data_IF_953076169469
#
_entry.id   IF_953076169469
#
_cell.length_a   1.000
_cell.length_b   1.000
_cell.length_c   1.000
_cell.angle_alpha   90.00
_cell.angle_beta   90.00
_cell.angle_gamma   90.00
#
_symmetry.space_group_name_H-M   'P 1'
#
loop_
_entity.id
_entity.type
_entity.pdbx_description
1 polymer ?
#
# COMPACT_ATOMS: atom_id res chain seq x y z
N UNK A 1 -18.08 -12.27 -8.62
CA UNK A 1 -19.15 -12.50 -7.89
C UNK A 1 -18.74 -13.91 -7.44
N UNK A 2 -19.37 -14.22 -6.51
CA UNK A 2 -19.71 -15.52 -6.19
C UNK A 2 -21.13 -16.49 -6.14
N UNK A 3 -21.01 -17.95 -6.38
CA UNK A 3 -22.34 -18.39 -7.23
C UNK A 3 -23.36 -17.97 -5.89
N UNK A 4 -24.37 -17.88 -6.85
CA UNK A 4 -25.77 -18.01 -5.81
C UNK A 4 -25.73 -19.02 -5.11
N UNK A 5 -25.89 -19.33 -3.42
CA UNK A 5 -26.13 -20.07 -2.75
C UNK A 5 -27.36 -21.38 -2.96
N UNK A 6 -27.15 -22.52 -3.49
CA UNK A 6 -28.31 -23.39 -3.42
C UNK A 6 -28.72 -23.54 -2.19
N UNK A 7 -28.06 -23.14 -1.00
CA UNK A 7 -28.94 -23.35 0.43
C UNK A 7 -29.08 -21.82 0.98
N UNK A 8 -30.51 -21.50 1.00
CA UNK A 8 -31.21 -20.31 2.14
C UNK A 8 -30.56 -20.03 3.72
N UNK A 9 -29.60 -19.93 4.15
CA UNK A 9 -29.59 -20.14 5.46
C UNK A 9 -30.90 -19.14 5.93
N UNK A 10 -31.62 -20.17 6.74
CA UNK A 10 -32.61 -19.57 7.33
C UNK A 10 -32.40 -18.28 8.53
N UNK A 11 -31.22 -18.23 9.19
CA UNK A 11 -30.43 -17.20 9.93
C UNK A 11 -29.91 -16.28 9.45
N UNK A 12 -29.70 -16.01 8.32
CA UNK A 12 -28.98 -15.14 7.48
C UNK A 12 -29.59 -13.69 7.94
N UNK A 13 -30.58 -13.78 8.10
CA UNK A 13 -31.33 -11.98 8.68
C UNK A 13 -30.89 -11.63 9.77
N UNK A 14 -31.09 -12.58 10.79
CA UNK A 14 -30.49 -12.76 12.11
C UNK A 14 -29.14 -12.29 12.44
N UNK A 15 -28.05 -13.23 11.53
CA UNK A 15 -26.58 -12.74 11.51
C UNK A 15 -26.53 -11.32 10.64
N UNK A 16 -27.29 -11.09 9.73
CA UNK A 16 -26.99 -9.61 9.09
C UNK A 16 -26.53 -8.69 10.23
N UNK A 17 -26.55 -8.45 11.54
CA UNK A 17 -26.25 -7.52 12.20
C UNK A 17 -24.72 -7.32 12.29
N UNK A 18 -23.62 -8.44 12.45
CA UNK A 18 -22.57 -9.31 12.51
C UNK A 18 -21.40 -8.66 11.17
N UNK A 19 -22.47 -8.62 10.07
CA UNK A 19 -22.03 -8.77 7.98
C UNK A 19 -21.84 -6.62 8.36
N UNK A 20 -21.45 -6.10 9.68
CA UNK A 20 -21.24 -4.75 9.37
C UNK A 20 -20.11 -4.29 8.40
N UNK A 21 -20.21 -3.65 7.98
CA UNK A 21 -18.59 -3.04 6.65
C UNK A 21 -17.70 -2.55 7.55
N UNK A 22 -17.93 -2.00 8.42
CA UNK A 22 -16.58 -1.63 9.87
C UNK A 22 -16.01 -2.92 9.86
N UNK A 23 -16.32 -4.22 9.86
CA UNK A 23 -15.72 -5.69 10.25
C UNK A 23 -15.07 -6.33 9.10
N UNK A 24 -15.22 -5.50 7.68
CA UNK A 24 -15.05 -5.85 6.66
C UNK A 24 -13.06 -6.71 6.61
N UNK A 25 -12.74 -7.63 5.88
CA UNK A 25 -11.50 -7.89 6.19
C UNK A 25 -10.70 -6.46 5.32
N UNK A 26 -11.34 -5.71 4.42
CA UNK A 26 -11.03 -4.81 3.69
C UNK A 26 -10.10 -3.68 4.68
N UNK A 27 -11.72 -3.32 5.12
CA UNK A 27 -11.45 -2.25 6.50
C UNK A 27 -10.28 -2.65 7.31
N UNK A 28 -9.80 -4.00 7.72
CA UNK A 28 -9.16 -4.28 8.70
C UNK A 28 -7.92 -4.21 8.14
N UNK A 29 -7.55 -4.70 6.83
CA UNK A 29 -6.55 -4.56 6.23
C UNK A 29 -5.66 -3.29 5.80
N UNK A 30 -7.13 -2.67 5.71
CA UNK A 30 -6.84 -0.77 5.43
C UNK A 30 -6.43 -0.26 6.29
N UNK A 31 -6.77 -0.46 7.84
CA UNK A 31 -5.89 0.20 8.81
C UNK A 31 -5.05 -0.39 9.69
N UNK A 32 -4.41 -1.42 9.12
CA UNK A 32 -3.12 -2.46 9.68
C UNK A 32 -1.56 -1.28 9.68
N UNK A 33 -1.71 -0.16 8.35
CA UNK A 33 -0.70 0.34 8.53
C UNK A 33 -0.62 2.02 7.97
N UNK A 34 -1.02 2.40 9.21
CA UNK A 34 -1.76 3.96 9.32
C UNK A 34 0.03 4.78 8.90
N UNK A 35 -0.17 5.24 7.68
CA UNK A 35 1.08 5.99 7.09
C UNK A 35 1.90 5.28 5.92
N UNK A 36 1.80 3.96 5.30
CA UNK A 36 2.50 2.99 4.66
C UNK A 36 2.42 3.79 4.06
N UNK A 37 1.44 4.51 2.82
CA UNK A 37 1.57 5.71 1.77
C UNK A 37 2.84 6.46 1.86
N UNK A 38 2.35 7.09 3.00
CA UNK A 38 3.35 8.44 2.99
C UNK A 38 4.73 7.90 3.48
N UNK A 39 5.00 6.87 4.12
CA UNK A 39 6.41 6.21 3.85
C UNK A 39 6.67 5.82 2.86
N UNK A 40 6.10 5.20 2.20
CA UNK A 40 6.85 4.39 0.73
C UNK A 40 7.06 6.55 0.22
N UNK A 41 6.07 7.09 -0.25
CA UNK A 41 6.49 7.97 -0.92
C UNK A 41 7.56 8.74 -0.60
N UNK A 42 7.83 9.15 0.95
CA UNK A 42 9.40 9.82 1.42
C UNK A 42 10.09 9.01 0.59
N UNK A 43 10.19 8.18 1.08
CA UNK A 43 11.48 6.84 0.31
C UNK A 43 11.69 7.27 -0.63
N UNK A 44 10.87 6.39 -1.43
CA UNK A 44 11.14 7.22 -3.09
C UNK A 44 11.54 8.46 -3.65
N UNK A 45 11.09 9.28 -2.74
CA UNK A 45 11.32 10.69 -3.01
C UNK A 45 12.99 11.01 -3.10
N UNK A 46 13.41 10.17 -1.39
CA UNK A 46 14.48 10.44 -0.85
C UNK A 46 15.42 9.32 -1.72
N UNK A 47 15.22 8.16 -1.98
CA UNK A 47 15.65 7.26 -3.24
C UNK A 47 16.23 8.12 -4.85
N UNK A 48 15.22 8.87 -5.43
CA UNK A 48 14.81 9.51 -6.43
C UNK A 48 16.04 10.72 -6.53
N UNK A 49 16.17 11.27 -5.67
CA UNK A 49 16.98 12.79 -5.18
C UNK A 49 18.30 11.92 -4.83
N UNK A 50 18.76 10.95 -4.23
CA UNK A 50 20.01 10.13 -4.18
C UNK A 50 20.59 9.78 -5.56
N UNK A 51 19.56 9.15 -6.14
CA UNK A 51 20.32 8.47 -7.83
C UNK A 51 20.11 9.36 -8.49
N UNK A 52 19.51 10.66 -8.67
CA UNK A 52 19.56 11.88 -9.89
C UNK A 52 20.47 12.95 -9.41
N UNK A 53 20.80 13.17 -8.20
CA UNK A 53 21.75 14.13 -7.83
C UNK A 53 23.04 13.77 -7.60
N UNK A 54 23.10 12.57 -7.33
CA UNK A 54 24.45 11.85 -7.01
C UNK A 54 24.85 11.66 -8.14
N UNK A 55 24.09 11.32 -9.72
CA UNK A 55 24.57 10.97 -10.52
C UNK A 55 25.10 12.36 -10.99
N UNK A 56 24.85 13.15 -11.29
CA UNK A 56 25.04 14.63 -11.60
C UNK A 56 26.33 15.48 -11.13
N UNK A 57 26.41 14.84 -9.98
CA UNK A 57 28.23 15.20 -9.23
C UNK A 57 28.63 14.27 -9.44
N UNK A 58 28.36 13.09 -10.09
CA UNK A 58 29.95 12.20 -10.39
C UNK A 58 29.89 12.26 -11.64
N UNK A 59 29.67 13.30 -12.81
CA UNK A 59 30.17 13.19 -14.15
C UNK A 59 31.45 14.40 -14.06
N UNK A 60 31.25 15.15 -12.91
CA UNK A 60 32.89 16.31 -13.10
C UNK A 60 34.37 15.80 -12.71
N UNK A 61 34.69 14.22 -12.36
CA UNK A 61 35.89 14.09 -11.95
C UNK A 61 36.88 13.34 -12.79
N UNK A 62 36.61 13.37 -14.26
CA UNK A 62 37.25 13.02 -15.42
C UNK A 62 38.35 14.14 -15.73
N UNK A 63 38.87 14.94 -14.90
CA UNK A 63 40.21 15.42 -15.30
C UNK A 63 41.71 15.04 -14.51
N UNK A 64 42.14 15.18 -15.05
CA UNK A 64 43.38 13.99 -14.48
C UNK A 64 44.54 14.84 -14.09
N UNK A 65 45.41 13.81 -13.10
CA UNK A 65 46.75 14.35 -12.96
C UNK A 65 47.79 12.88 -13.27
N UNK A 66 48.83 13.09 -14.01
CA UNK A 66 50.24 12.27 -13.99
C UNK A 66 50.51 11.30 -13.01
#
# INVERSE_FOLDING_TARGET
MAPPSLFRDPWAKREAWRKHPVFSNRAMFGSMFPGFGIAVAAFSAYVAWEKLFSTANAHDDHHGHH
#
